data_IF_874837701413
#
_entry.id   IF_874837701413
#
_cell.length_a   1.000
_cell.length_b   1.000
_cell.length_c   1.000
_cell.angle_alpha   90.00
_cell.angle_beta   90.00
_cell.angle_gamma   90.00
#
_symmetry.space_group_name_H-M   'P 1'
#
loop_
_entity.id
_entity.type
_entity.pdbx_description
1 polymer ?
#
# COMPACT_ATOMS: atom_id res chain seq x y z
N UNK A 1 14.53 3.82 -29.87
CA UNK A 1 15.01 3.88 -28.62
C UNK A 1 13.89 4.40 -27.34
N UNK A 2 13.05 3.63 -26.94
CA UNK A 2 11.67 3.78 -25.61
C UNK A 2 12.12 5.14 -24.91
N UNK A 3 11.36 5.60 -24.92
CA UNK A 3 11.52 6.34 -24.05
C UNK A 3 11.03 5.78 -22.37
N UNK A 4 10.94 4.69 -22.16
CA UNK A 4 11.49 3.84 -20.56
C UNK A 4 12.45 3.87 -19.83
N UNK A 5 13.64 4.39 -20.18
CA UNK A 5 14.86 3.94 -19.70
C UNK A 5 15.24 5.27 -18.66
N UNK A 6 14.47 6.60 -18.58
CA UNK A 6 14.51 8.13 -18.24
C UNK A 6 13.73 7.78 -16.48
N UNK A 7 12.80 6.96 -16.81
CA UNK A 7 12.08 7.09 -15.22
C UNK A 7 12.39 6.42 -14.24
N UNK A 8 12.61 6.94 -13.14
CA UNK A 8 13.14 6.37 -11.99
C UNK A 8 12.59 5.52 -11.16
N UNK A 9 13.55 4.32 -10.92
CA UNK A 9 12.86 3.06 -9.98
C UNK A 9 12.36 3.70 -8.75
N UNK A 10 11.43 2.79 -8.39
CA UNK A 10 11.00 3.31 -7.02
C UNK A 10 10.98 1.95 -6.37
N UNK A 11 10.93 0.85 -6.74
CA UNK A 11 10.33 -0.75 -6.32
C UNK A 11 11.41 -1.22 -6.61
N UNK A 12 12.07 -1.95 -5.98
CA UNK A 12 13.57 -3.00 -6.56
C UNK A 12 12.84 -3.91 -5.57
N UNK A 13 12.73 -5.38 -6.05
CA UNK A 13 12.48 -6.39 -5.22
C UNK A 13 13.64 -7.30 -5.98
N UNK A 14 14.87 -8.09 -5.52
CA UNK A 14 15.76 -8.77 -5.43
C UNK A 14 15.99 -9.76 -5.05
N UNK A 15 15.55 -10.80 -5.64
CA UNK A 15 15.49 -12.43 -5.19
C UNK A 15 15.28 -12.75 -3.97
N UNK A 16 13.88 -11.95 -3.66
CA UNK A 16 13.36 -12.38 -2.62
C UNK A 16 12.44 -13.89 -1.82
N UNK A 17 13.16 -14.21 -0.91
CA UNK A 17 12.31 -15.43 -0.71
C UNK A 17 11.45 -15.45 0.68
N UNK A 18 10.83 -15.95 0.99
CA UNK A 18 10.15 -16.24 2.25
C UNK A 18 9.47 -17.65 2.61
N UNK A 19 10.12 -18.10 3.53
CA UNK A 19 9.29 -19.16 4.26
C UNK A 19 8.77 -18.64 5.72
N UNK A 20 8.11 -19.77 5.53
CA UNK A 20 6.87 -20.18 7.22
C UNK A 20 7.09 -21.57 7.57
N UNK A 21 7.72 -21.73 8.80
CA UNK A 21 8.28 -22.72 9.15
C UNK A 21 8.73 -24.02 7.97
N UNK A 22 8.52 -24.91 7.38
CA UNK A 22 8.78 -25.52 6.59
C UNK A 22 8.30 -25.34 5.05
N UNK A 23 7.36 -24.17 4.97
CA UNK A 23 6.47 -23.98 3.83
C UNK A 23 7.42 -22.79 3.49
N UNK A 24 8.09 -22.92 1.87
CA UNK A 24 8.46 -21.96 1.01
C UNK A 24 7.66 -21.72 -0.16
N UNK A 25 7.46 -20.07 0.58
CA UNK A 25 6.22 -19.27 -0.49
C UNK A 25 6.91 -18.68 -1.30
N UNK A 26 7.55 -17.50 -0.58
CA UNK A 26 8.46 -16.87 -2.27
C UNK A 26 9.70 -17.79 -2.54
N UNK A 27 10.11 -17.91 -3.44
CA UNK A 27 11.06 -18.69 -4.30
C UNK A 27 11.87 -17.97 -5.34
N UNK A 28 12.50 -16.80 -4.65
CA UNK A 28 13.62 -16.10 -5.73
C UNK A 28 12.70 -15.25 -6.81
N UNK A 29 12.19 -14.40 -5.61
CA UNK A 29 10.81 -13.06 -6.45
C UNK A 29 11.92 -11.54 -6.81
N UNK A 30 11.93 -11.52 -8.21
CA UNK A 30 12.23 -10.22 -8.66
C UNK A 30 10.79 -9.52 -9.17
N UNK A 31 10.90 -8.06 -9.54
CA UNK A 31 9.93 -7.30 -9.32
C UNK A 31 10.25 -6.02 -9.28
N UNK A 32 10.59 -4.73 -10.39
CA UNK A 32 10.83 -3.80 -10.86
C UNK A 32 9.64 -2.76 -11.41
N UNK A 33 9.40 -1.56 -10.07
CA UNK A 33 8.73 -0.68 -10.64
C UNK A 33 8.73 0.91 -10.82
N UNK A 34 8.81 1.01 -11.81
CA UNK A 34 9.31 2.62 -11.99
C UNK A 34 8.26 3.63 -11.83
N UNK A 35 8.63 5.04 -11.50
CA UNK A 35 7.67 6.08 -11.04
C UNK A 35 6.75 6.61 -11.83
N UNK A 36 4.98 6.25 -11.57
CA UNK A 36 3.55 6.58 -11.81
C UNK A 36 3.29 5.22 -12.50
N UNK A 37 4.07 4.11 -12.91
CA UNK A 37 3.79 3.16 -13.29
C UNK A 37 2.45 2.04 -12.22
N UNK A 38 2.06 1.48 -12.93
CA UNK A 38 0.94 0.61 -11.79
C UNK A 38 1.38 -1.20 -12.11
N UNK A 39 2.19 -1.86 -11.62
CA UNK A 39 2.42 -3.09 -11.76
C UNK A 39 1.41 -3.54 -11.33
N UNK A 40 0.69 -4.81 -11.77
CA UNK A 40 -0.55 -5.79 -11.38
C UNK A 40 0.28 -7.43 -11.52
N UNK A 41 -0.01 -7.68 -10.01
CA UNK A 41 0.26 -8.79 -9.97
C UNK A 41 -1.09 -10.26 -10.19
N UNK A 42 -0.82 -10.85 -11.11
CA UNK A 42 -2.31 -11.74 -10.88
C UNK A 42 -1.31 -13.48 -10.60
N UNK A 43 -2.46 -14.28 -10.58
CA UNK A 43 -2.23 -15.87 -10.02
C UNK A 43 -2.91 -16.32 -9.43
N UNK A 44 -3.08 -18.04 -9.30
CA UNK A 44 -3.77 -18.23 -8.36
C UNK A 44 -3.66 -18.14 -6.80
N UNK A 45 -4.80 -18.22 -6.20
CA UNK A 45 -4.75 -18.27 -4.87
C UNK A 45 -3.61 -18.89 -4.23
N UNK A 46 -3.01 -18.41 -3.12
CA UNK A 46 -1.90 -18.88 -2.51
C UNK A 46 -0.70 -18.95 -2.95
N UNK A 47 -0.82 -18.37 -3.93
CA UNK A 47 0.85 -18.30 -5.54
C UNK A 47 1.54 -17.28 -4.43
N UNK A 48 1.56 -16.15 -3.30
CA UNK A 48 2.40 -15.71 -2.57
C UNK A 48 2.20 -14.33 -2.56
N UNK A 49 0.77 -13.83 -3.72
CA UNK A 49 0.93 -12.32 -3.81
C UNK A 49 1.44 -11.45 -2.85
N UNK A 50 -0.10 -11.71 -2.05
CA UNK A 50 -0.03 -11.06 -1.05
C UNK A 50 0.90 -10.74 0.54
N UNK A 51 1.93 -11.82 0.17
CA UNK A 51 3.11 -12.09 0.60
C UNK A 51 4.20 -11.52 0.50
N UNK A 52 4.23 -11.13 -1.35
CA UNK A 52 5.19 -10.12 -1.18
C UNK A 52 5.01 -9.06 -1.05
N UNK A 53 3.81 -8.16 -1.34
CA UNK A 53 3.06 -7.48 -0.75
C UNK A 53 3.63 -7.03 0.35
N UNK A 54 3.33 -7.79 1.48
CA UNK A 54 3.84 -7.42 2.97
C UNK A 54 5.12 -7.76 3.12
N UNK A 55 6.13 -8.57 2.45
CA UNK A 55 7.52 -7.79 2.01
C UNK A 55 8.16 -6.42 1.73
N UNK A 56 7.63 -5.80 0.69
CA UNK A 56 7.85 -4.95 0.29
C UNK A 56 6.98 -3.94 1.22
N UNK A 57 6.10 -3.74 1.89
CA UNK A 57 5.80 -2.75 2.98
C UNK A 57 6.27 -3.02 4.54
N UNK A 58 7.54 -4.22 4.64
CA UNK A 58 8.05 -4.64 5.79
C UNK A 58 7.11 -4.99 6.68
N UNK A 59 5.57 -5.60 6.37
CA UNK A 59 5.12 -6.25 7.23
C UNK A 59 5.28 -7.85 7.66
N UNK A 60 6.04 -8.36 6.65
CA UNK A 60 6.71 -9.64 6.54
C UNK A 60 7.92 -9.56 6.02
N UNK A 61 8.90 -9.87 6.86
CA UNK A 61 10.30 -9.77 6.89
C UNK A 61 10.88 -10.63 5.70
N UNK A 62 11.14 -10.61 4.51
CA UNK A 62 11.89 -11.26 3.97
C UNK A 62 13.03 -12.21 4.42
N UNK A 63 12.86 -13.77 4.32
CA UNK A 63 13.95 -14.92 4.54
C UNK A 63 15.15 -14.85 3.66
N UNK A 64 15.28 -14.49 2.85
CA UNK A 64 16.53 -14.07 1.81
C UNK A 64 16.19 -13.20 0.84
N UNK A 65 16.93 -12.46 0.14
CA UNK A 65 17.01 -11.31 -1.06
C UNK A 65 16.49 -10.02 -0.37
N UNK A 66 16.20 -9.08 -0.98
CA UNK A 66 16.28 -7.98 -0.16
C UNK A 66 15.12 -6.77 -0.86
N UNK A 67 14.70 -5.78 -0.42
CA UNK A 67 13.71 -4.63 -1.13
C UNK A 67 13.90 -3.60 -1.40
N UNK A 68 14.18 -2.91 -1.90
CA UNK A 68 14.78 -1.48 -2.50
C UNK A 68 13.58 -0.20 -2.40
N UNK A 69 13.64 0.63 -1.97
CA UNK A 69 12.34 1.82 -2.25
C UNK A 69 12.94 2.85 -2.54
N UNK A 70 13.40 3.53 -3.43
CA UNK A 70 14.18 4.58 -4.13
C UNK A 70 15.68 4.79 -4.31
N UNK A 71 16.12 3.26 -3.94
CA UNK A 71 17.03 2.99 -3.63
C UNK A 71 17.55 2.74 -1.91
N UNK A 72 16.57 2.54 -1.43
CA UNK A 72 17.14 2.65 0.12
C UNK A 72 16.70 0.96 0.27
N UNK A 73 17.23 0.12 0.62
CA UNK A 73 17.32 -0.79 1.37
C UNK A 73 16.15 -1.08 2.21
N UNK A 74 14.97 -1.74 2.32
CA UNK A 74 14.24 -1.55 3.61
C UNK A 74 14.33 -2.88 4.29
N UNK A 75 14.18 -2.45 5.83
CA UNK A 75 14.48 -3.29 7.10
C UNK A 75 15.59 -2.97 7.93
N UNK A 76 16.50 -2.63 6.85
CA UNK A 76 18.13 -2.77 7.29
C UNK A 76 18.93 -1.39 6.97
N UNK A 77 20.29 -1.41 7.46
CA UNK A 77 21.12 0.15 6.96
C UNK A 77 21.40 0.57 5.77
N UNK A 78 21.44 1.56 5.19
CA UNK A 78 21.87 1.64 3.74
C UNK A 78 23.07 0.66 3.58
N UNK A 79 24.18 0.66 4.25
CA UNK A 79 25.53 -0.48 4.25
C UNK A 79 25.63 -1.16 4.77
N UNK A 80 25.92 -2.58 4.05
CA UNK A 80 25.96 -3.60 5.56
C UNK A 80 27.57 -3.32 6.06
N UNK A 81 27.70 -3.90 7.23
CA UNK A 81 28.95 -4.19 8.18
C UNK A 81 30.01 -4.59 7.58
N UNK A 82 31.11 -4.47 8.36
CA UNK A 82 32.85 -4.76 7.56
C UNK A 82 32.88 -6.21 6.89
N UNK A 83 32.51 -7.16 8.06
CA UNK A 83 32.07 -8.78 7.85
C UNK A 83 30.89 -8.78 6.74
N UNK A 84 30.52 -8.51 6.08
CA UNK A 84 29.57 -7.98 4.65
C UNK A 84 27.68 -8.65 5.60
N UNK A 85 27.63 -8.23 6.83
CA UNK A 85 26.41 -8.60 7.45
C UNK A 85 25.67 -7.94 7.51
N UNK A 86 24.00 -7.08 7.15
CA UNK A 86 23.10 -6.48 6.66
C UNK A 86 22.59 -6.25 8.62
N UNK A 87 22.59 -4.57 9.14
CA UNK A 87 22.18 -4.73 10.25
C UNK A 87 20.50 -4.03 9.94
N UNK A 88 19.83 -4.90 10.86
CA UNK A 88 18.62 -4.29 10.94
C UNK A 88 18.46 -3.58 11.38
N UNK A 89 17.00 -2.48 11.19
CA UNK A 89 16.75 -0.91 11.63
C UNK A 89 15.98 -1.32 13.23
N UNK A 90 16.42 -0.66 13.76
CA UNK A 90 15.19 -0.83 14.98
C UNK A 90 13.86 -0.76 14.51
N UNK A 91 12.80 -0.89 15.58
CA UNK A 91 11.47 -0.62 15.07
C UNK A 91 10.70 0.34 15.05
N UNK A 92 11.37 1.56 15.54
CA UNK A 92 10.72 3.01 15.00
C UNK A 92 11.25 3.40 13.34
N UNK A 93 12.34 2.99 13.04
CA UNK A 93 13.26 3.51 12.07
C UNK A 93 12.37 2.24 10.85
N UNK A 94 11.99 1.83 10.92
CA UNK A 94 11.07 0.45 10.22
C UNK A 94 10.25 1.05 10.11
N UNK A 95 9.04 1.39 11.21
CA UNK A 95 7.85 2.51 11.38
C UNK A 95 8.05 3.49 10.29
N UNK A 96 9.05 4.49 10.34
CA UNK A 96 9.62 5.42 9.88
C UNK A 96 9.73 4.84 7.75
N UNK A 97 9.97 4.19 7.24
CA UNK A 97 10.07 3.77 6.51
C UNK A 97 8.92 3.49 5.95
N UNK A 98 8.24 2.61 6.57
CA UNK A 98 6.58 2.17 6.32
C UNK A 98 5.55 3.07 6.29
N UNK A 99 6.15 4.33 6.36
CA UNK A 99 4.90 5.47 7.20
C UNK A 99 4.91 6.72 5.51
N UNK A 100 5.94 6.19 4.70
CA UNK A 100 5.19 6.67 3.17
C UNK A 100 5.50 5.49 2.12
N UNK A 101 4.71 4.31 2.58
CA UNK A 101 3.73 3.26 2.17
C UNK A 101 2.72 3.43 2.18
N UNK A 102 1.94 3.41 1.63
CA UNK A 102 0.39 3.47 1.76
C UNK A 102 0.31 1.96 1.29
N UNK A 103 -0.73 1.20 1.98
CA UNK A 103 -1.39 -0.10 1.90
C UNK A 103 -3.16 -0.24 2.23
N UNK A 104 -3.65 -0.58 1.14
CA UNK A 104 -5.15 -1.56 1.08
C UNK A 104 -5.15 -2.76 1.15
N UNK A 105 -5.70 -3.45 2.40
CA UNK A 105 -5.85 -4.56 1.86
C UNK A 105 -7.44 -5.24 2.08
N UNK A 106 -7.12 -6.53 1.65
CA UNK A 106 -8.57 -7.08 1.37
C UNK A 106 -9.66 -7.00 2.02
N UNK A 107 -9.83 -6.89 3.51
CA UNK A 107 -10.66 -6.40 4.37
C UNK A 107 -10.27 -4.99 4.71
N UNK A 108 -11.28 -4.15 5.15
CA UNK A 108 -10.92 -2.50 4.78
C UNK A 108 -10.32 -1.89 6.16
N UNK A 109 -10.51 -2.89 7.34
CA UNK A 109 -9.41 -2.85 8.92
C UNK A 109 -9.67 -1.51 9.32
N UNK A 110 -10.81 -0.69 8.83
CA UNK A 110 -11.15 0.62 9.80
C UNK A 110 -11.31 0.66 10.96
N UNK A 111 -10.84 1.47 11.74
CA UNK A 111 -11.43 1.85 13.41
C UNK A 111 -12.56 1.76 13.78
N UNK A 112 -13.69 0.78 14.22
CA UNK A 112 -15.14 0.83 13.70
C UNK A 112 -15.78 1.54 15.25
N UNK A 113 -14.90 2.26 15.57
CA UNK A 113 -15.20 3.31 16.78
C UNK A 113 -15.21 4.65 16.33
N UNK A 114 -14.32 5.22 15.50
CA UNK A 114 -13.95 6.49 14.52
C UNK A 114 -15.14 6.53 13.46
N UNK A 115 -15.33 7.87 13.17
CA UNK A 115 -15.69 8.24 11.80
C UNK A 115 -15.11 7.87 10.32
N UNK A 116 -15.77 8.04 9.50
CA UNK A 116 -15.12 8.36 8.22
C UNK A 116 -13.76 9.20 8.37
N UNK A 117 -14.30 10.38 8.37
CA UNK A 117 -13.31 11.87 8.75
C UNK A 117 -12.58 11.28 9.34
N UNK A 118 -12.55 10.67 10.77
CA UNK A 118 -11.56 10.11 12.02
C UNK A 118 -10.57 9.19 12.07
N UNK A 119 -11.11 8.24 10.49
CA UNK A 119 -10.57 7.19 10.78
C UNK A 119 -9.45 7.55 9.29
N UNK A 120 -9.42 8.95 8.95
CA UNK A 120 -8.70 9.35 7.63
C UNK A 120 -7.72 10.03 8.63
N UNK A 121 -8.08 11.08 9.17
CA UNK A 121 -7.29 11.88 10.43
C UNK A 121 -6.20 11.21 10.96
N UNK A 122 -6.42 9.77 11.51
CA UNK A 122 -5.92 9.52 12.61
C UNK A 122 -4.25 9.36 12.49
N UNK A 123 -3.73 8.64 11.60
CA UNK A 123 -2.38 8.59 11.25
C UNK A 123 -1.83 9.75 10.95
N UNK A 124 -2.34 11.00 9.84
CA UNK A 124 -1.65 12.52 9.99
C UNK A 124 -1.42 13.27 11.50
N UNK A 125 -2.45 12.96 12.17
CA UNK A 125 -2.20 13.40 13.86
C UNK A 125 -1.52 12.46 14.31
N UNK A 126 -1.80 11.28 14.63
CA UNK A 126 -1.00 10.44 15.45
C UNK A 126 0.62 10.32 15.45
N UNK A 127 0.62 9.99 13.66
CA UNK A 127 2.09 9.33 13.64
C UNK A 127 3.04 10.74 12.66
N UNK A 128 2.25 11.77 11.89
CA UNK A 128 3.23 13.20 11.64
C UNK A 128 2.87 13.76 12.20
N UNK A 129 2.02 13.84 13.09
CA UNK A 129 2.12 14.98 14.30
C UNK A 129 1.03 16.48 13.29
N UNK A 130 0.50 16.35 12.34
CA UNK A 130 -0.39 17.14 12.11
C UNK A 130 -1.21 17.86 13.39
N UNK A 131 -1.72 19.35 12.98
CA UNK A 131 -2.67 19.96 14.11
C UNK A 131 -4.01 19.66 13.22
N UNK A 132 -4.83 19.13 14.15
CA UNK A 132 -6.15 18.18 13.88
C UNK A 132 -6.34 19.26 13.11
N UNK A 133 -6.95 20.63 12.80
CA UNK A 133 -7.23 21.53 11.82
C UNK A 133 -6.98 21.19 10.45
N UNK A 134 -5.33 20.94 10.28
CA UNK A 134 -4.68 20.77 9.13
C UNK A 134 -5.20 19.12 8.38
N UNK A 135 -5.06 18.16 9.41
CA UNK A 135 -5.58 16.98 9.01
C UNK A 135 -6.97 16.84 8.94
N UNK A 136 -7.99 17.45 9.16
CA UNK A 136 -9.50 17.57 9.50
C UNK A 136 -9.58 18.10 7.85
N UNK A 137 -9.20 19.49 7.71
CA UNK A 137 -9.20 20.20 5.86
C UNK A 137 -8.79 18.74 4.99
N UNK A 138 -7.35 17.88 5.04
CA UNK A 138 -6.77 17.30 4.24
C UNK A 138 -7.96 16.06 4.02
N UNK A 139 -8.62 15.44 5.22
CA UNK A 139 -9.20 14.43 5.48
C UNK A 139 -10.43 14.19 4.65
N UNK A 140 -11.11 15.90 4.46
CA UNK A 140 -12.36 16.15 3.97
C UNK A 140 -11.70 15.63 2.41
N UNK A 141 -10.44 16.82 2.05
CA UNK A 141 -10.89 16.62 0.58
C UNK A 141 -10.21 15.32 -0.17
N UNK A 142 -9.96 14.20 1.06
CA UNK A 142 -9.69 12.89 0.34
C UNK A 142 -11.03 12.16 0.29
N UNK A 143 -11.37 12.16 1.69
CA UNK A 143 -12.99 11.89 1.48
C UNK A 143 -13.95 12.03 0.03
N UNK A 144 -13.69 13.30 -0.54
CA UNK A 144 -14.35 14.15 -1.44
C UNK A 144 -13.93 13.70 -2.71
N UNK A 145 -12.72 13.47 -2.76
CA UNK A 145 -11.52 12.68 -3.79
C UNK A 145 -12.29 11.02 -4.17
N UNK A 146 -12.49 10.76 -2.88
CA UNK A 146 -13.03 9.05 -3.22
C UNK A 146 -14.74 9.13 -3.47
N UNK A 147 -15.43 10.28 -3.32
CA UNK A 147 -16.86 10.42 -3.77
C UNK A 147 -17.10 10.30 -2.36
N UNK A 148 -17.17 10.57 -1.23
CA UNK A 148 -17.32 10.14 -0.14
C UNK A 148 -17.56 11.66 1.18
N UNK A 149 -17.27 12.89 0.40
CA UNK A 149 -17.93 13.93 0.92
C UNK A 149 -18.53 13.99 2.21
N UNK A 150 -20.45 13.50 1.46
CA UNK A 150 -21.82 13.14 2.40
C UNK A 150 -21.43 12.29 3.48
N UNK A 151 -20.31 11.55 3.57
CA UNK A 151 -20.36 10.39 4.58
C UNK A 151 -19.17 10.90 5.50
N UNK A 152 -18.76 11.86 5.35
CA UNK A 152 -17.44 11.54 6.32
C UNK A 152 -17.82 12.11 8.09
N UNK A 153 -18.73 11.82 8.21
CA UNK A 153 -19.88 11.77 9.69
C UNK A 153 -20.19 10.28 9.85
N UNK A 154 -19.84 9.30 9.02
CA UNK A 154 -20.95 8.14 8.98
C UNK A 154 -19.52 6.87 9.76
N UNK A 155 -19.92 6.22 10.72
CA UNK A 155 -19.24 5.08 11.14
C UNK A 155 -19.20 3.80 10.52
N UNK A 156 -18.24 2.88 10.16
CA UNK A 156 -17.93 1.91 9.27
C UNK A 156 -19.11 1.34 9.23
N UNK A 157 -19.81 0.91 10.28
CA UNK A 157 -21.28 0.21 10.17
C UNK A 157 -22.06 0.72 9.03
N UNK A 158 -22.53 2.12 9.22
CA UNK A 158 -23.26 2.91 8.51
C UNK A 158 -22.79 3.05 6.74
N UNK A 159 -21.32 2.76 6.52
CA UNK A 159 -21.65 2.31 4.92
C UNK A 159 -21.14 1.27 4.20
N UNK A 160 -21.28 0.67 2.93
CA UNK A 160 -21.27 -0.29 2.45
C UNK A 160 -19.94 -0.34 1.89
N UNK A 161 -19.37 -1.93 1.60
CA UNK A 161 -18.13 -2.54 1.96
C UNK A 161 -17.61 -1.62 0.68
N UNK A 162 -17.85 -1.15 -0.54
CA UNK A 162 -17.60 -0.37 -1.30
C UNK A 162 -17.16 0.89 -1.45
N UNK A 163 -18.06 1.76 0.10
CA UNK A 163 -18.10 2.96 1.27
C UNK A 163 -16.51 2.93 2.02
N UNK A 164 -16.71 1.53 2.49
CA UNK A 164 -15.65 1.40 3.75
C UNK A 164 -14.17 1.25 3.04
N UNK A 165 -14.42 0.06 2.14
CA UNK A 165 -12.57 0.31 0.87
C UNK A 165 -12.22 2.02 0.74
N UNK A 166 -12.96 2.63 -0.20
CA UNK A 166 -12.93 3.73 -0.63
C UNK A 166 -12.71 4.80 0.90
N UNK A 167 -13.44 4.81 1.85
CA UNK A 167 -12.46 5.25 3.34
C UNK A 167 -10.76 4.85 3.47
N UNK A 168 -10.63 3.81 3.45
CA UNK A 168 -9.78 2.76 3.17
C UNK A 168 -8.72 3.62 2.67
N UNK A 169 -8.84 3.72 1.88
CA UNK A 169 -7.77 4.30 0.13
C UNK A 169 -7.58 5.66 0.67
N UNK A 170 -9.09 6.71 0.70
CA UNK A 170 -8.60 8.01 1.72
C UNK A 170 -7.51 7.78 2.87
N UNK A 171 -7.75 7.09 3.75
CA UNK A 171 -6.97 6.93 5.08
C UNK A 171 -5.53 6.60 4.47
N UNK A 172 -5.08 5.53 3.67
CA UNK A 172 -3.35 5.65 2.97
C UNK A 172 -2.89 6.60 2.44
N UNK A 173 -3.83 7.02 1.51
CA UNK A 173 -3.67 8.54 0.74
C UNK A 173 -3.22 10.20 1.73
N UNK A 174 -3.66 9.80 3.20
CA UNK A 174 -3.42 10.92 3.68
C UNK A 174 -2.27 10.99 4.58
N UNK A 175 -1.79 9.78 4.48
CA UNK A 175 -0.24 9.78 4.85
C UNK A 175 1.10 10.24 4.09
N UNK A 176 0.43 10.67 2.78
CA UNK A 176 0.99 11.32 1.45
C UNK A 176 2.03 10.00 0.70
N UNK A 177 1.59 9.13 0.49
CA UNK A 177 2.64 8.09 0.47
C UNK A 177 3.18 8.63 -0.92
N UNK A 178 4.49 7.61 -0.99
CA UNK A 178 5.27 7.39 -2.53
C UNK A 178 4.90 6.41 -3.24
N UNK A 179 4.46 5.98 -2.74
CA UNK A 179 3.85 4.35 -3.33
C UNK A 179 2.59 3.70 -2.84
N UNK A 180 1.75 3.32 -3.42
CA UNK A 180 0.53 2.34 -2.64
C UNK A 180 0.72 0.66 -3.50
N UNK A 181 0.39 0.21 -2.43
CA UNK A 181 0.08 -1.28 -2.11
C UNK A 181 -1.48 -1.80 -2.23
N UNK A 182 -1.92 -2.21 -2.76
CA UNK A 182 -2.92 -2.76 -3.04
C UNK A 182 -3.47 -4.44 -3.12
N UNK A 183 -3.91 -5.29 -1.82
CA UNK A 183 -4.45 -6.54 -1.67
C UNK A 183 -5.62 -6.93 -1.90
N UNK A 184 -5.91 -7.22 -2.86
CA UNK A 184 -7.39 -7.82 -3.58
C UNK A 184 -8.52 -6.69 -2.96
N UNK A 185 -8.73 -5.67 -3.31
CA UNK A 185 -8.59 -4.82 -2.93
C UNK A 185 -10.71 -4.40 -3.22
N UNK A 186 -11.09 -5.31 -3.92
CA UNK A 186 -12.34 -5.61 -4.30
C UNK A 186 -13.05 -6.84 -4.03
N UNK A 187 -11.79 -7.95 -3.80
CA UNK A 187 -12.80 -9.40 -3.30
C UNK A 187 -13.30 -9.86 -2.70
N UNK A 188 -13.34 -8.87 -1.23
CA UNK A 188 -14.15 -8.47 -0.40
C UNK A 188 -15.85 -8.10 -0.84
N UNK A 189 -16.10 -7.35 -1.87
CA UNK A 189 -16.97 -6.48 -1.75
C UNK A 189 -17.70 -7.24 -3.07
N UNK A 190 -19.38 -6.74 -2.88
CA UNK A 190 -20.07 -7.52 -4.08
C UNK A 190 -19.98 -7.13 -5.53
N UNK A 191 -20.34 -7.51 -6.69
CA UNK A 191 -19.81 -7.05 -8.05
C UNK A 191 -20.65 -5.83 -8.28
N UNK A 192 -21.28 -5.52 -8.24
CA UNK A 192 -21.94 -4.29 -8.19
C UNK A 192 -20.50 -2.74 -7.64
N UNK A 193 -20.92 -3.21 -6.39
CA UNK A 193 -19.76 -2.03 -6.18
C UNK A 193 -18.05 -1.98 -6.34
N UNK A 194 -17.86 -3.27 -7.05
CA UNK A 194 -16.85 -3.32 -7.52
C UNK A 194 -16.27 -1.97 -8.66
N UNK A 195 -17.03 -1.74 -9.53
CA UNK A 195 -16.85 -0.47 -10.49
C UNK A 195 -16.39 0.68 -9.77
N UNK A 196 -16.83 0.86 -8.59
CA UNK A 196 -16.68 1.96 -7.60
C UNK A 196 -15.05 2.25 -7.03
N UNK A 197 -14.89 1.15 -6.66
CA UNK A 197 -13.63 1.17 -5.76
C UNK A 197 -12.37 0.81 -7.21
N UNK A 198 -13.13 0.19 -8.41
CA UNK A 198 -11.50 0.44 -9.43
C UNK A 198 -12.00 1.18 -10.05
N UNK A 199 -12.84 2.90 -10.50
CA UNK A 199 -12.82 4.18 -10.66
C UNK A 199 -11.52 4.80 -9.73
N UNK A 200 -11.80 4.73 -8.17
CA UNK A 200 -10.77 5.49 -8.19
C UNK A 200 -9.23 5.04 -7.76
N UNK A 201 -8.94 3.44 -8.00
CA UNK A 201 -7.83 2.86 -8.79
C UNK A 201 -7.63 3.37 -9.90
N UNK A 202 -7.92 3.41 -11.03
CA UNK A 202 -7.96 4.40 -12.10
C UNK A 202 -7.51 5.59 -12.19
N UNK A 203 -8.03 6.57 -11.27
CA UNK A 203 -7.71 7.90 -10.91
C UNK A 203 -6.54 7.89 -10.24
N UNK A 204 -6.34 7.79 -9.82
CA UNK A 204 -4.77 7.07 -8.83
C UNK A 204 -3.52 6.73 -10.20
N UNK A 205 -3.87 6.17 -10.66
CA UNK A 205 -3.14 5.57 -11.86
C UNK A 205 -2.38 7.12 -12.79
N UNK A 206 -3.90 7.25 -13.45
CA UNK A 206 -4.20 8.34 -14.25
C UNK A 206 -3.40 9.76 -13.84
N UNK A 207 -3.52 10.20 -12.20
CA UNK A 207 -2.98 11.27 -11.75
C UNK A 207 -1.41 10.61 -11.60
N UNK A 208 -0.73 9.43 -11.76
CA UNK A 208 0.83 8.94 -11.69
C UNK A 208 1.29 8.77 -10.54
N UNK A 209 0.10 8.14 -9.85
CA UNK A 209 0.61 7.28 -8.39
C UNK A 209 1.09 5.95 -9.20
N UNK A 210 2.74 5.56 -8.18
CA UNK A 210 3.13 4.27 -8.56
C UNK A 210 2.29 3.22 -7.14
N UNK A 211 2.14 2.30 -8.68
CA UNK A 211 1.25 1.48 -7.72
C UNK A 211 1.56 -0.35 -7.81
N UNK A 212 1.43 -0.86 -6.80
CA UNK A 212 1.56 -2.54 -7.06
C UNK A 212 0.08 -3.19 -6.54
N UNK A 213 -0.95 -3.83 -7.70
CA UNK A 213 -2.10 -4.16 -6.95
C UNK A 213 -2.04 -6.12 -7.22
N UNK A 214 -2.17 -6.51 -6.42
CA UNK A 214 -2.99 -7.75 -6.37
C UNK A 214 -4.14 -7.96 -6.63
N UNK A 215 -4.77 -8.37 -7.85
CA UNK A 215 -5.81 -8.33 -8.25
C UNK A 215 -6.31 -9.66 -9.38
N UNK A 216 -7.73 -9.72 -9.39
CA UNK A 216 -8.50 -11.11 -9.51
C UNK A 216 -8.88 -10.20 -10.95
N UNK A 217 -8.98 -9.16 -10.97
CA UNK A 217 -10.18 -8.44 -11.66
C UNK A 217 -9.33 -8.05 -12.87
N UNK A 218 -9.29 -8.81 -14.03
CA UNK A 218 -8.86 -8.09 -15.69
C UNK A 218 -9.36 -7.19 -16.13
N UNK A 219 -10.45 -6.38 -15.51
CA UNK A 219 -10.39 -5.20 -16.47
C UNK A 219 -9.60 -3.97 -15.80
N UNK A 220 -8.53 -4.11 -14.82
CA UNK A 220 -7.82 -3.73 -14.34
C UNK A 220 -6.39 -3.88 -14.80
N UNK A 221 -5.67 -5.00 -15.42
CA UNK A 221 -4.63 -5.19 -15.65
C UNK A 221 -4.86 -4.93 -17.17
#
# INVERSE_FOLDING_TARGET
MSQNDETPVVIQVEGVHKTFGDLHVLKGCDLTVRSGEVAVLVGPSGSGKSTLLRCINQLEEPTAGRVLIDGVVQGYRAEPLPDGRWQKLRPAEIAAQRSRIGMVFQRFHLFPHLTALANVMEAPVQVRGLPKAAAEKKARELLERVGLGDRADHYPSELSGGQQQRVAIARALAMDPELMLFDEPTSALDPELVSEVLTVLKDLAADGMTMVVVTHEMGFA
#
